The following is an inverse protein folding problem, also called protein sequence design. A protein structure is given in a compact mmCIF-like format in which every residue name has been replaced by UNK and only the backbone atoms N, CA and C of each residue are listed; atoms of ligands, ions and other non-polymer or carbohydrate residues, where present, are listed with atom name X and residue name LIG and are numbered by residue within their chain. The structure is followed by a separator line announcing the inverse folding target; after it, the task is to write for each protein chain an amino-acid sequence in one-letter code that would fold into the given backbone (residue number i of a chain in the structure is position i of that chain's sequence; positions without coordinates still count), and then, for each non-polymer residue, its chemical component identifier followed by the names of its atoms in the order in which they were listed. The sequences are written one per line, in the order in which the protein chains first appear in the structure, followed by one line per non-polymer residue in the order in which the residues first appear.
data_IF_357993075437
#
_entry.id   IF_357993075437
#
_cell.length_a   1.000
_cell.length_b   1.000
_cell.length_c   1.000
_cell.angle_alpha   90.00
_cell.angle_beta   90.00
_cell.angle_gamma   90.00
#
_symmetry.space_group_name_H-M   'P 1'
#
loop_
_entity.id
_entity.type
_entity.pdbx_description
1 polymer ?
#
# COMPACT_ATOMS: atom_id res chain seq x y z
N UNK A 1 24.77 -30.97 -7.78
CA UNK A 1 23.75 -30.48 -8.15
C UNK A 1 23.54 -29.10 -6.39
N UNK A 2 24.42 -27.89 -6.46
CA UNK A 2 24.95 -27.22 -5.68
C UNK A 2 23.29 -26.99 -4.85
N UNK A 3 23.03 -27.42 -3.56
CA UNK A 3 21.68 -27.17 -2.44
C UNK A 3 21.91 -25.62 -2.85
N UNK A 4 20.11 -25.24 -2.73
CA UNK A 4 19.77 -24.29 -2.75
C UNK A 4 19.63 -23.66 -1.39
N UNK A 5 20.07 -22.14 -0.88
CA UNK A 5 20.09 -22.04 0.44
C UNK A 5 18.75 -21.67 0.63
N UNK A 6 18.13 -22.03 1.95
CA UNK A 6 16.58 -21.51 2.29
C UNK A 6 16.44 -20.33 2.30
N UNK A 7 15.56 -19.46 1.95
CA UNK A 7 15.24 -17.94 2.19
C UNK A 7 13.45 -17.68 2.77
N UNK A 8 13.44 -17.01 3.45
CA UNK A 8 12.10 -16.34 4.78
C UNK A 8 11.81 -14.93 4.17
N UNK A 9 10.78 -15.12 3.31
CA UNK A 9 10.36 -13.63 3.14
C UNK A 9 8.80 -13.32 4.23
N UNK A 10 9.17 -12.15 4.78
CA UNK A 10 7.80 -11.81 5.27
C UNK A 10 7.00 -10.82 5.15
N UNK A 11 6.28 -10.94 4.97
CA UNK A 11 5.08 -9.87 3.73
C UNK A 11 4.69 -10.50 2.57
N UNK A 12 3.37 -10.72 2.17
CA UNK A 12 3.24 -11.04 0.90
C UNK A 12 2.74 -9.63 0.40
N UNK A 13 2.86 -8.37 0.64
CA UNK A 13 2.68 -7.03 -0.26
C UNK A 13 3.72 -7.30 -1.42
N UNK A 14 3.48 -6.00 -2.05
CA UNK A 14 4.27 -5.63 -3.68
C UNK A 14 5.64 -6.48 -3.51
N UNK A 15 6.39 -5.20 -2.23
CA UNK A 15 8.20 -6.04 -2.27
C UNK A 15 8.31 -6.99 -2.10
N UNK A 16 7.74 -7.64 -1.24
CA UNK A 16 7.87 -9.23 -0.53
C UNK A 16 7.65 -10.49 -1.70
N UNK A 17 6.64 -10.10 -2.65
CA UNK A 17 6.57 -10.91 -3.99
C UNK A 17 7.42 -10.93 -4.92
N UNK A 18 7.76 -9.82 -5.59
CA UNK A 18 8.51 -9.30 -6.47
C UNK A 18 9.59 -9.18 -6.03
N UNK A 19 10.09 -9.54 -4.58
CA UNK A 19 11.56 -10.36 -4.26
C UNK A 19 11.35 -11.65 -4.14
N UNK A 20 10.33 -12.54 -3.64
CA UNK A 20 10.04 -13.64 -4.15
C UNK A 20 10.87 -14.62 -5.55
N UNK A 21 9.87 -13.51 -6.75
CA UNK A 21 9.81 -13.93 -7.61
C UNK A 21 11.31 -13.65 -8.40
N UNK A 22 12.17 -12.57 -7.64
CA UNK A 22 13.51 -12.13 -8.29
C UNK A 22 14.36 -13.68 -8.02
N UNK A 23 14.13 -13.81 -6.67
CA UNK A 23 15.01 -14.83 -6.22
C UNK A 23 14.55 -16.53 -6.29
N UNK A 24 13.45 -16.79 -6.41
CA UNK A 24 13.30 -17.95 -6.59
C UNK A 24 13.90 -19.31 -7.37
N UNK A 25 14.65 -18.64 -8.33
CA UNK A 25 15.82 -19.50 -9.15
C UNK A 25 16.79 -19.86 -8.54
N UNK A 26 16.95 -19.19 -7.56
CA UNK A 26 18.60 -19.01 -6.71
C UNK A 26 18.54 -20.12 -5.11
N UNK A 27 17.11 -19.37 -4.59
CA UNK A 27 16.90 -19.89 -3.24
C UNK A 27 15.41 -20.61 -3.12
N UNK A 28 15.66 -21.44 -2.10
CA UNK A 28 14.11 -22.14 -1.44
C UNK A 28 13.22 -21.05 -0.70
N UNK A 29 12.47 -20.70 -1.51
CA UNK A 29 11.94 -19.44 -0.91
C UNK A 29 10.61 -19.78 -0.49
N UNK A 30 10.44 -19.32 0.84
CA UNK A 30 9.11 -19.28 1.86
C UNK A 30 8.42 -17.76 1.97
N UNK A 31 7.42 -18.03 1.43
CA UNK A 31 7.25 -16.20 1.90
C UNK A 31 5.54 -16.56 3.10
N UNK A 32 5.84 -15.62 3.84
CA UNK A 32 5.08 -16.02 5.40
C UNK A 32 4.08 -14.66 5.52
N UNK A 33 2.77 -14.91 5.21
CA UNK A 33 1.88 -13.67 5.29
C UNK A 33 1.19 -13.92 6.52
N UNK A 34 0.75 -12.46 6.91
CA UNK A 34 0.08 -12.76 8.75
C UNK A 34 -1.41 -12.51 8.14
N UNK A 35 -1.88 -11.99 7.05
CA UNK A 35 -3.34 -12.18 6.81
C UNK A 35 -3.68 -13.33 5.86
N UNK A 36 -5.03 -13.47 5.69
CA UNK A 36 -5.52 -14.31 5.01
C UNK A 36 -6.06 -13.91 2.95
N UNK A 37 -4.79 -12.70 3.10
CA UNK A 37 -4.98 -12.62 1.75
C UNK A 37 -3.22 -11.58 1.14
N UNK A 38 -3.08 -11.87 -0.21
CA UNK A 38 -1.70 -11.26 -0.35
C UNK A 38 -2.04 -9.66 -0.96
N UNK A 39 -1.31 -8.97 -0.99
CA UNK A 39 -1.17 -7.33 -1.87
C UNK A 39 -0.63 -6.58 -0.83
N UNK A 40 -0.93 -7.15 0.66
CA UNK A 40 -0.57 -5.86 2.28
C UNK A 40 -1.39 -4.89 1.63
N UNK A 41 -0.67 -3.65 1.62
CA UNK A 41 -1.75 -2.14 1.35
C UNK A 41 -2.12 -2.44 -0.03
N UNK A 42 -1.73 -3.11 -1.16
CA UNK A 42 -2.94 -3.24 -2.18
C UNK A 42 -3.40 -4.24 -1.71
N UNK A 43 -4.70 -3.12 -1.92
CA UNK A 43 -6.27 -4.27 -1.71
C UNK A 43 -7.32 -3.39 -2.66
N UNK A 44 -7.76 -4.27 -4.26
CA UNK A 44 -8.66 -3.97 -4.77
C UNK A 44 -10.17 -4.46 -4.56
N UNK A 45 -11.41 -3.67 -4.56
CA UNK A 45 -12.36 -4.45 -4.03
C UNK A 45 -13.43 -4.26 -5.51
N UNK A 46 -14.02 -5.20 -6.28
CA UNK A 46 -14.67 -4.90 -7.38
C UNK A 46 -14.27 -4.11 -8.58
N UNK A 47 -13.07 -4.00 -8.42
CA UNK A 47 -12.07 -3.19 -9.38
C UNK A 47 -11.60 -1.61 -8.91
N UNK A 48 -11.82 -1.66 -7.56
CA UNK A 48 -11.85 -0.03 -6.96
C UNK A 48 -10.79 -0.40 -5.84
N UNK A 49 -9.41 0.18 -6.04
CA UNK A 49 -8.50 0.40 -5.11
C UNK A 49 -8.64 1.20 -3.70
N UNK A 50 -8.52 0.26 -2.56
CA UNK A 50 -8.78 0.71 -1.77
C UNK A 50 -7.50 1.34 -1.17
N UNK A 51 -6.80 1.05 -1.32
CA UNK A 51 -5.08 1.41 -1.56
C UNK A 51 -4.08 1.96 -2.50
N UNK A 52 -3.46 2.22 -3.01
CA UNK A 52 -2.77 2.49 -3.66
C UNK A 52 -3.55 2.68 -5.07
N UNK A 53 -3.49 3.64 -5.75
CA UNK A 53 -4.55 3.72 -6.87
C UNK A 53 -3.29 4.31 -8.50
N UNK A 54 -2.45 5.17 -7.89
CA UNK A 54 -1.95 5.58 -9.10
C UNK A 54 -0.61 5.38 -8.98
N UNK A 55 -0.24 5.55 -10.26
CA UNK A 55 1.10 5.29 -10.98
C UNK A 55 1.83 6.38 -11.87
N UNK A 56 3.27 7.43 -11.98
CA UNK A 56 3.44 8.49 -12.49
C UNK A 56 4.34 8.28 -13.51
N UNK A 57 4.30 8.70 -14.62
CA UNK A 57 5.20 8.75 -15.95
C UNK A 57 6.57 8.65 -15.44
N UNK A 58 7.28 9.33 -14.50
CA UNK A 58 8.59 9.04 -13.64
C UNK A 58 9.06 7.79 -12.93
N UNK A 59 7.92 7.04 -12.56
CA UNK A 59 8.19 5.90 -11.67
C UNK A 59 8.16 4.37 -13.05
N UNK A 60 9.32 4.33 -13.02
CA UNK A 60 10.28 3.63 -14.52
C UNK A 60 9.55 2.14 -13.94
N UNK A 61 9.93 1.59 -12.94
CA UNK A 61 9.86 0.56 -12.43
C UNK A 61 9.24 -0.19 -12.27
N UNK A 62 7.68 0.25 -11.61
CA UNK A 62 6.67 0.31 -11.50
C UNK A 62 5.93 0.03 -13.08
N UNK A 63 6.31 1.12 -14.18
CA UNK A 63 5.82 0.77 -15.38
C UNK A 63 6.27 -0.28 -15.79
N UNK A 64 7.17 -0.43 -15.85
CA UNK A 64 7.95 -1.95 -16.83
C UNK A 64 7.65 -3.17 -16.11
N UNK A 65 7.03 -2.85 -14.81
CA UNK A 65 6.60 -3.98 -14.49
C UNK A 65 5.52 -4.54 -14.49
N UNK A 66 4.43 -3.31 -14.62
CA UNK A 66 3.11 -3.29 -14.73
C UNK A 66 2.88 -3.92 -16.84
N UNK A 67 3.62 -3.83 -17.64
CA UNK A 67 4.08 -3.77 -18.94
C UNK A 67 4.48 -5.02 -19.10
N UNK A 68 5.49 -5.77 -18.48
CA UNK A 68 6.14 -6.93 -18.47
C UNK A 68 5.14 -7.99 -17.85
N UNK A 69 4.04 -7.69 -16.87
CA UNK A 69 2.91 -8.44 -16.48
C UNK A 69 1.59 -8.78 -17.33
N UNK A 70 1.92 -7.68 -18.34
CA UNK A 70 0.39 -7.47 -19.29
C UNK A 70 -0.64 -6.56 -18.73
N UNK A 71 0.01 -6.00 -18.17
CA UNK A 71 -1.48 -5.03 -17.22
C UNK A 71 -1.95 -3.82 -17.74
N UNK A 72 -2.84 -3.25 -18.21
CA UNK A 72 -3.03 -2.45 -18.94
C UNK A 72 -3.24 -1.26 -18.17
N UNK A 73 -3.15 0.15 -18.69
CA UNK A 73 -3.21 1.27 -18.08
C UNK A 73 -4.06 1.76 -19.11
N UNK A 74 -4.78 2.98 -17.64
CA UNK A 74 -6.00 4.08 -18.37
C UNK A 74 -5.38 5.45 -17.76
N UNK A 75 -5.45 6.99 -18.33
CA UNK A 75 -5.17 8.30 -17.96
C UNK A 75 -6.06 7.89 -16.28
N UNK A 76 -5.72 9.02 -15.60
CA UNK A 76 -6.35 9.54 -14.74
C UNK A 76 -7.77 10.35 -15.04
N UNK A 77 -8.80 10.39 -14.76
CA UNK A 77 -9.70 11.61 -15.31
C UNK A 77 -9.68 12.88 -14.74
N UNK A 78 -9.33 13.93 -14.87
CA UNK A 78 -8.78 15.61 -14.65
C UNK A 78 -9.39 16.37 -15.14
N UNK A 79 -10.56 16.08 -16.21
CA UNK A 79 -10.72 17.47 -17.23
C UNK A 79 -12.35 18.18 -16.42
N UNK A 80 -12.04 18.98 -16.24
CA UNK A 80 -12.61 20.17 -16.21
C UNK A 80 -12.69 20.69 -14.74
N UNK A 81 -13.53 21.75 -14.09
CA UNK A 81 -13.24 22.22 -12.47
C UNK A 81 -13.31 21.36 -11.35
N UNK A 82 -12.92 21.71 -10.50
CA UNK A 82 -12.44 21.19 -9.09
C UNK A 82 -13.66 22.13 -8.31
N UNK A 83 -14.42 21.47 -6.99
CA UNK A 83 -15.14 21.92 -6.28
C UNK A 83 -13.55 22.09 -4.65
N UNK A 84 -14.08 23.60 -4.27
CA UNK A 84 -13.79 24.07 -2.66
C UNK A 84 -14.63 23.78 -1.76
N UNK A 85 -15.15 23.09 -1.07
CA UNK A 85 -16.27 22.66 0.02
C UNK A 85 -15.60 23.49 1.71
N UNK A 86 -16.30 24.87 1.95
CA UNK A 86 -15.71 25.51 3.08
C UNK A 86 -17.21 25.99 4.05
N UNK A 87 -16.97 26.40 5.12
CA UNK A 87 -17.88 26.88 5.68
C UNK A 87 -19.45 27.56 5.02
N UNK A 88 -18.87 28.62 4.16
CA UNK A 88 -19.59 29.40 3.42
C UNK A 88 -20.13 28.84 2.00
N UNK A 89 -19.86 27.51 1.72
CA UNK A 89 -20.41 27.06 0.79
C UNK A 89 -19.31 26.43 -0.01
N UNK A 90 -19.99 25.48 -1.37
CA UNK A 90 -19.29 25.13 -1.93
C UNK A 90 -18.79 26.14 -3.43
N UNK A 91 -17.82 25.99 -3.88
CA UNK A 91 -17.11 27.34 -4.86
C UNK A 91 -16.52 26.14 -6.13
N UNK A 92 -16.46 26.31 -7.62
CA UNK A 92 -16.12 25.78 -8.58
C UNK A 92 -14.73 26.53 -8.45
N UNK A 93 -13.44 25.82 -8.90
CA UNK A 93 -12.24 26.67 -9.44
C UNK A 93 -11.62 26.07 -10.63
N UNK A 94 -11.11 26.30 -11.19
CA UNK A 94 -10.16 25.67 -12.18
C UNK A 94 -8.37 25.22 -11.28
N UNK A 95 -8.21 23.46 -10.95
CA UNK A 95 -7.15 23.39 -10.98
C UNK A 95 -5.56 23.59 -11.78
N UNK A 96 -5.14 23.61 -10.69
CA UNK A 96 -3.36 24.10 -11.60
C UNK A 96 -3.16 22.86 -12.53
N UNK A 97 -2.55 22.62 -13.42
CA UNK A 97 -1.96 21.35 -14.56
C UNK A 97 -1.71 20.62 -13.02
N UNK A 98 -1.67 19.00 -12.84
CA UNK A 98 -1.24 18.65 -12.18
C UNK A 98 -0.09 17.34 -12.83
N UNK A 99 0.76 16.63 -12.35
CA UNK A 99 1.47 15.67 -13.25
C UNK A 99 0.32 14.86 -13.72
N UNK A 100 0.65 13.84 -15.05
CA UNK A 100 -0.29 12.81 -15.15
C UNK A 100 0.03 11.56 -15.00
N UNK A 101 -0.69 11.20 -14.44
CA UNK A 101 -1.03 10.32 -13.40
C UNK A 101 -1.87 8.54 -14.63
N UNK A 102 -1.61 7.56 -13.99
CA UNK A 102 -2.39 6.13 -14.74
C UNK A 102 -2.79 5.46 -13.77
N UNK A 103 -4.13 5.15 -13.92
CA UNK A 103 -4.34 3.77 -12.95
C UNK A 103 -4.29 2.28 -13.93
N UNK A 104 -4.32 1.44 -13.17
CA UNK A 104 -4.51 -0.08 -13.78
C UNK A 104 -5.94 -0.29 -13.83
N UNK A 105 -6.31 -0.85 -15.49
CA UNK A 105 -7.81 -1.36 -15.65
C UNK A 105 -7.70 -2.86 -14.73
N UNK A 106 -8.98 -2.65 -13.79
CA UNK A 106 -9.90 -3.76 -13.08
C UNK A 106 -8.52 -3.73 -11.73
N UNK A 107 -8.20 -2.56 -11.74
CA UNK A 107 -6.71 -2.71 -9.77
C UNK A 107 -5.79 -3.32 -9.70
N UNK A 108 -5.13 -2.65 -9.01
CA UNK A 108 -3.80 -2.80 -8.56
C UNK A 108 -3.78 -4.19 -7.81
N UNK A 109 -4.94 -4.95 -7.67
CA UNK A 109 -4.45 -6.48 -7.25
C UNK A 109 -4.66 -7.26 -8.42
N UNK A 110 -4.37 -6.97 -9.63
CA UNK A 110 -4.21 -7.89 -10.45
C UNK A 110 -2.50 -7.67 -10.86
N UNK A 111 -1.54 -7.17 -10.22
CA UNK A 111 -0.33 -7.37 -10.36
C UNK A 111 -0.39 -7.73 -8.85
N UNK A 112 -0.65 -8.10 -7.88
CA UNK A 112 -0.42 -9.11 -7.52
C UNK A 112 -0.62 -10.92 -7.43
N UNK A 113 -1.82 -10.88 -7.98
CA UNK A 113 -2.52 -11.76 -8.79
C UNK A 113 -0.92 -12.18 -9.71
N UNK A 114 -0.85 -11.77 -10.46
CA UNK A 114 0.49 -12.18 -11.38
C UNK A 114 1.07 -12.71 -10.95
N UNK A 115 1.84 -11.54 -9.49
CA UNK A 115 3.18 -11.91 -9.29
C UNK A 115 3.32 -13.18 -8.66
N UNK A 116 2.12 -13.50 -7.64
CA UNK A 116 2.16 -14.69 -6.76
C UNK A 116 1.50 -15.97 -7.85
N UNK A 117 0.96 -15.81 -9.07
CA UNK A 117 0.97 -16.82 -10.24
C UNK A 117 2.29 -17.41 -10.95
N UNK A 118 3.33 -16.89 -10.15
CA UNK A 118 4.79 -16.99 -10.95
C UNK A 118 5.55 -17.64 -9.53
N UNK A 119 4.87 -17.58 -8.28
CA UNK A 119 5.59 -18.27 -7.32
C UNK A 119 4.79 -20.09 -6.75
N UNK A 120 5.49 -21.38 -6.79
CA UNK A 120 4.81 -21.97 -6.54
C UNK A 120 4.16 -22.09 -4.80
N UNK A 121 3.00 -22.71 -5.89
CA UNK A 121 1.61 -22.35 -4.67
C UNK A 121 1.81 -22.80 -2.77
N UNK A 122 3.15 -23.86 -2.79
CA UNK A 122 3.38 -24.29 -1.70
C UNK A 122 4.22 -23.47 -1.33
N UNK A 123 5.22 -22.28 -1.68
CA UNK A 123 5.90 -21.49 -1.11
C UNK A 123 5.52 -20.30 -0.90
N UNK A 124 4.11 -20.09 -0.40
CA UNK A 124 3.04 -18.73 0.25
C UNK A 124 2.28 -19.39 1.38
N UNK A 125 2.57 -18.73 2.31
CA UNK A 125 1.71 -19.48 4.01
C UNK A 125 1.19 -18.20 4.15
N UNK A 126 -0.54 -18.19 3.95
CA UNK A 126 -1.21 -17.40 4.54
C UNK A 126 -1.77 -17.73 5.92
N UNK A 127 -2.21 -16.81 6.98
CA UNK A 127 -2.42 -16.75 8.21
C UNK A 127 -1.08 -17.16 9.01
N UNK A 128 0.33 -16.56 8.71
CA UNK A 128 1.53 -16.86 9.28
C UNK A 128 2.34 -15.42 9.90
N UNK A 129 1.43 -14.76 10.96
CA UNK A 129 1.83 -13.92 11.61
C UNK A 129 3.06 -14.27 12.35
N UNK A 130 4.44 -13.51 12.20
CA UNK A 130 5.40 -13.60 12.37
C UNK A 130 6.13 -12.89 13.84
N UNK A 131 6.15 -13.80 15.16
CA UNK A 131 6.43 -12.76 16.55
C UNK A 131 7.47 -13.26 16.99
N UNK A 132 8.82 -14.42 16.12
CA UNK A 132 10.14 -13.82 16.93
C UNK A 132 10.89 -14.58 15.70
N UNK A 133 11.94 -13.67 15.51
CA UNK A 133 13.11 -14.00 15.11
C UNK A 133 14.65 -14.23 15.63
N UNK A 134 14.91 -15.12 15.69
CA UNK A 134 16.71 -15.75 16.17
C UNK A 134 17.42 -16.22 15.58
N UNK A 135 18.48 -15.87 15.61
CA UNK A 135 19.94 -16.46 15.33
C UNK A 135 20.29 -17.44 16.02
N UNK A 136 20.55 -18.73 15.70
CA UNK A 136 20.88 -19.95 15.75
C UNK A 136 21.99 -20.50 15.50
N UNK A 137 23.31 -20.66 15.97
CA UNK A 137 24.68 -20.67 15.13
C UNK A 137 24.69 -20.26 13.93
N UNK A 138 24.24 -20.87 12.69
CA UNK A 138 24.62 -20.43 11.51
C UNK A 138 23.25 -19.96 10.66
N UNK A 139 21.97 -20.21 11.13
CA UNK A 139 20.46 -20.35 10.58
C UNK A 139 19.84 -19.35 11.44
N UNK A 140 18.89 -19.03 10.67
CA UNK A 140 17.83 -17.92 11.14
C UNK A 140 16.65 -18.87 11.23
N UNK A 141 15.91 -18.64 12.53
CA UNK A 141 14.21 -19.25 13.17
C UNK A 141 13.47 -18.33 12.58
N UNK A 142 12.52 -18.39 12.43
CA UNK A 142 11.54 -17.48 12.26
C UNK A 142 10.20 -18.31 13.29
N UNK A 143 9.97 -17.72 14.16
CA UNK A 143 8.72 -18.23 14.88
C UNK A 143 7.20 -17.76 14.59
N UNK A 144 6.29 -18.44 14.35
CA UNK A 144 4.89 -17.93 14.23
C UNK A 144 3.84 -18.75 15.42
N UNK A 145 2.87 -18.42 15.19
CA UNK A 145 1.96 -19.17 16.08
C UNK A 145 1.79 -20.53 15.91
N UNK A 146 1.79 -20.92 14.82
CA UNK A 146 1.80 -22.46 15.02
C UNK A 146 2.66 -23.18 14.10
N UNK A 147 4.14 -22.47 13.73
CA UNK A 147 5.02 -23.32 13.11
C UNK A 147 6.17 -22.66 13.04
N UNK A 148 7.19 -23.14 13.40
CA UNK A 148 8.37 -22.52 13.07
C UNK A 148 9.20 -22.84 11.73
N UNK A 149 10.05 -22.29 11.32
CA UNK A 149 10.84 -22.42 10.02
C UNK A 149 12.54 -21.86 10.22
N UNK A 150 13.08 -22.31 9.63
CA UNK A 150 15.05 -22.46 9.68
C UNK A 150 15.15 -21.44 8.38
N UNK A 151 16.41 -20.88 8.05
CA UNK A 151 16.56 -20.69 6.49
C UNK A 151 17.76 -19.84 6.69
N UNK A 152 18.63 -19.84 5.68
CA UNK A 152 20.11 -18.73 5.79
C UNK A 152 20.16 -17.24 5.70
N UNK A 153 18.67 -17.00 5.35
CA UNK A 153 18.34 -15.48 5.30
C UNK A 153 16.78 -15.36 5.40
N UNK A 154 16.56 -14.75 6.30
CA UNK A 154 15.76 -13.73 6.15
C UNK A 154 15.50 -12.57 5.37
N UNK A 155 14.07 -11.91 5.10
CA UNK A 155 13.79 -10.88 4.64
C UNK A 155 12.48 -10.18 5.15
N UNK A 156 12.73 -8.84 5.49
CA UNK A 156 11.59 -8.27 6.35
C UNK A 156 10.82 -7.57 5.75
N UNK A 157 9.63 -7.53 4.79
CA UNK A 157 8.98 -6.30 3.97
C UNK A 157 8.46 -5.24 4.75
N UNK A 158 7.80 -5.68 6.25
CA UNK A 158 6.87 -5.12 7.16
C UNK A 158 7.55 -3.59 6.86
N UNK A 159 6.92 -3.06 7.12
CA UNK A 159 7.70 -1.16 7.79
C UNK A 159 8.13 -1.12 8.83
N UNK A 160 9.28 -0.56 9.06
CA UNK A 160 10.32 -0.71 9.79
C UNK A 160 9.32 -0.38 11.41
N UNK A 161 8.28 0.66 11.79
CA UNK A 161 7.72 0.78 12.42
C UNK A 161 6.86 -0.67 13.10
N UNK A 162 6.14 -1.04 12.24
CA UNK A 162 5.62 -2.40 12.35
C UNK A 162 6.91 -3.49 12.73
N UNK A 163 7.90 -3.92 12.13
CA UNK A 163 8.75 -4.93 12.39
C UNK A 163 9.56 -4.76 13.34
N UNK A 164 9.71 -3.11 14.10
CA UNK A 164 10.30 -3.44 15.38
C UNK A 164 9.31 -3.41 16.69
N UNK A 165 7.83 -3.22 16.58
CA UNK A 165 6.87 -3.12 17.54
C UNK A 165 6.87 -4.63 17.90
N UNK A 166 6.12 -5.43 16.64
CA UNK A 166 5.52 -6.66 16.56
C UNK A 166 6.27 -7.94 16.23
N UNK A 167 7.75 -7.80 16.52
CA UNK A 167 8.61 -8.86 16.15
C UNK A 167 9.73 -8.81 17.08
N UNK A 168 10.07 -9.90 17.87
CA UNK A 168 10.54 -9.89 19.13
C UNK A 168 12.13 -10.52 18.50
N UNK A 169 13.84 -10.09 18.52
CA UNK A 169 14.39 -10.42 18.07
C UNK A 169 15.63 -10.93 18.75
N UNK A 170 16.69 -11.89 18.67
CA UNK A 170 17.46 -12.50 19.41
C UNK A 170 18.47 -12.78 18.64
N UNK A 171 19.71 -12.20 19.15
CA UNK A 171 20.25 -11.13 19.94
C UNK A 171 18.88 -10.09 19.79
N UNK A 172 18.61 -9.20 20.86
CA UNK A 172 17.28 -7.58 20.16
C UNK A 172 18.45 -7.11 19.07
N UNK A 173 17.66 -6.32 18.91
CA UNK A 173 18.18 -5.24 17.59
C UNK A 173 18.80 -3.80 18.75
N UNK A 174 19.76 -2.85 18.39
CA UNK A 174 20.39 -2.37 18.88
C UNK A 174 19.86 -1.14 19.41
N UNK A 175 19.70 -0.38 20.51
CA UNK A 175 18.70 0.82 20.09
C UNK A 175 18.93 1.89 19.73
N UNK A 176 19.92 2.09 18.83
CA UNK A 176 20.13 3.10 17.52
C UNK A 176 18.88 2.56 16.14
N UNK A 177 19.19 1.09 16.24
CA UNK A 177 18.42 0.77 15.43
C UNK A 177 17.37 0.51 16.07
N UNK A 178 16.23 0.08 16.77
CA UNK A 178 15.46 0.42 17.22
C UNK A 178 14.74 2.07 17.03
N UNK A 179 15.35 2.56 17.96
CA UNK A 179 15.37 4.65 17.42
C UNK A 179 14.96 4.88 15.61
N UNK A 180 15.95 4.38 15.32
CA UNK A 180 15.71 4.41 13.50
C UNK A 180 14.48 4.04 12.68
N UNK A 181 14.21 2.91 13.26
CA UNK A 181 13.15 1.80 13.02
C UNK A 181 11.85 2.81 13.40
N UNK A 182 11.64 3.21 14.50
CA UNK A 182 10.12 3.83 15.16
C UNK A 182 10.39 5.39 13.98
N UNK A 183 11.46 5.89 14.10
CA UNK A 183 11.24 7.35 13.55
C UNK A 183 10.45 7.32 12.03
N UNK A 184 11.09 5.99 11.19
CA UNK A 184 10.89 5.74 9.57
C UNK A 184 9.08 6.05 9.97
N UNK A 185 8.26 6.55 9.58
CA UNK A 185 6.93 6.46 9.71
C UNK A 185 6.00 5.42 8.55
N UNK A 186 5.30 4.80 8.55
CA UNK A 186 4.37 3.96 7.74
C UNK A 186 3.61 5.13 6.59
N UNK A 187 3.87 5.12 5.35
CA UNK A 187 3.06 5.74 4.52
C UNK A 187 2.15 5.08 4.50
N UNK A 188 1.22 6.70 4.79
CA UNK A 188 -0.42 6.40 4.95
C UNK A 188 -1.05 5.13 5.27
N UNK A 189 -0.21 5.00 6.49
CA UNK A 189 -1.01 4.10 8.10
C UNK A 189 -1.51 5.32 8.75
N UNK A 190 -1.74 6.08 8.87
CA UNK A 190 -2.62 7.18 9.01
C UNK A 190 -3.77 7.77 8.52
N UNK A 191 -4.57 7.11 7.47
CA UNK A 191 -5.20 7.90 6.45
C UNK A 191 -6.10 6.19 6.60
N UNK A 192 -6.87 6.90 5.91
CA UNK A 192 -8.23 5.93 5.57
C UNK A 192 -9.13 6.31 3.90
N UNK A 193 -9.71 5.43 3.32
CA UNK A 193 -9.81 6.03 1.78
C UNK A 193 -11.18 4.68 1.80
N UNK A 194 -12.06 5.79 0.88
CA UNK A 194 -13.47 5.89 0.61
C UNK A 194 -13.78 5.56 -0.72
N UNK A 195 -14.35 4.64 -1.30
CA UNK A 195 -15.04 4.82 -2.84
C UNK A 195 -16.23 5.03 -2.76
N UNK A 196 -16.94 5.60 -3.73
CA UNK A 196 -18.09 5.67 -3.84
C UNK A 196 -18.63 5.62 -5.35
N UNK A 197 -19.35 4.60 -5.35
CA UNK A 197 -19.89 4.39 -6.88
C UNK A 197 -21.58 4.88 -7.03
N UNK A 198 -21.12 5.25 -8.21
CA UNK A 198 -22.55 6.03 -8.56
C UNK A 198 -23.14 5.06 -9.66
N UNK A 199 -24.42 5.37 -10.15
CA UNK A 199 -25.30 4.82 -11.54
C UNK A 199 -24.78 5.47 -12.54
N UNK A 200 -23.94 6.69 -12.61
CA UNK A 200 -23.63 7.46 -13.91
C UNK A 200 -22.31 8.79 -13.31
N UNK A 201 -21.67 9.08 -14.11
CA UNK A 201 -20.55 10.37 -13.85
C UNK A 201 -21.16 11.63 -13.97
N UNK A 202 -22.13 11.97 -13.38
CA UNK A 202 -22.90 13.01 -13.41
C UNK A 202 -21.77 14.17 -13.45
N UNK A 203 -21.07 14.10 -12.83
CA UNK A 203 -19.93 15.52 -12.96
C UNK A 203 -18.93 15.80 -14.10
N UNK A 204 -18.95 14.49 -14.78
CA UNK A 204 -18.38 14.44 -16.01
C UNK A 204 -19.49 15.23 -16.96
N UNK A 205 -20.69 15.28 -17.01
CA UNK A 205 -21.33 16.06 -17.51
C UNK A 205 -21.60 17.78 -17.20
N UNK A 206 -21.48 18.03 -16.21
CA UNK A 206 -21.72 18.93 -15.50
C UNK A 206 -20.48 19.66 -15.65
N UNK A 207 -19.25 19.22 -16.39
CA UNK A 207 -17.90 19.88 -16.59
C UNK A 207 -17.04 20.05 -15.50
N UNK A 208 -17.07 18.76 -14.26
CA UNK A 208 -16.24 19.19 -13.41
C UNK A 208 -15.74 17.94 -13.47
N UNK A 209 -14.07 17.94 -12.85
CA UNK A 209 -13.02 16.88 -12.44
C UNK A 209 -13.64 15.41 -12.08
N UNK A 210 -14.53 15.69 -10.70
CA UNK A 210 -14.58 14.50 -9.69
C UNK A 210 -13.45 15.17 -8.87
N UNK A 211 -12.41 16.43 -8.83
CA UNK A 211 -11.51 17.02 -8.29
C UNK A 211 -11.97 17.56 -7.12
N UNK A 212 -12.08 17.18 -5.79
CA UNK A 212 -12.94 18.25 -4.59
C UNK A 212 -11.96 18.18 -3.71
N UNK A 213 -11.70 19.58 -2.88
CA UNK A 213 -11.12 19.56 -1.32
C UNK A 213 -12.32 20.15 -0.60
N UNK A 214 -12.18 19.61 0.50
CA UNK A 214 -13.11 20.06 1.36
C UNK A 214 -12.64 20.00 2.99
N UNK A 215 -12.73 20.43 3.17
CA UNK A 215 -12.95 21.62 4.69
C UNK A 215 -13.89 20.78 5.54
N UNK A 216 -15.08 20.46 5.34
CA UNK A 216 -16.23 20.69 6.02
C UNK A 216 -16.92 18.75 6.20
N UNK A 217 -16.55 18.60 5.20
CA UNK A 217 -16.70 16.35 5.25
C UNK A 217 -16.27 15.82 5.72
N UNK A 218 -15.81 14.72 6.05
CA UNK A 218 -15.08 13.47 6.19
C UNK A 218 -14.02 13.29 5.38
N UNK A 219 -14.56 13.54 4.22
CA UNK A 219 -13.13 13.34 2.73
C UNK A 219 -12.69 14.74 2.76
N UNK A 220 -11.63 14.98 3.06
CA UNK A 220 -10.81 15.97 2.72
C UNK A 220 -10.42 16.41 1.19
N UNK A 221 -9.98 15.37 0.97
CA UNK A 221 -9.66 15.55 -0.75
C UNK A 221 -10.17 13.99 -1.32
N UNK A 222 -11.13 14.10 -2.90
CA UNK A 222 -11.46 13.06 -3.76
C UNK A 222 -11.77 13.24 -4.99
N UNK A 223 -11.22 12.51 -5.42
CA UNK A 223 -11.17 12.25 -7.11
C UNK A 223 -12.01 11.81 -7.76
N UNK A 224 -11.63 11.28 -9.24
CA UNK A 224 -12.05 10.55 -10.19
C UNK A 224 -12.29 8.66 -10.00
N UNK A 225 -12.72 7.96 -9.32
CA UNK A 225 -12.47 7.00 -9.27
C UNK A 225 -12.86 5.63 -10.52
N UNK A 226 -13.63 6.73 -11.64
CA UNK A 226 -14.31 5.76 -12.76
C UNK A 226 -13.37 4.86 -13.03
N UNK A 227 -14.02 3.68 -13.76
CA UNK A 227 -13.39 2.45 -14.15
C UNK A 227 -14.08 2.63 -15.83
N UNK A 228 -13.86 1.36 -16.65
CA UNK A 228 -14.24 1.46 -17.79
C UNK A 228 -16.10 0.73 -17.54
N UNK A 229 -16.34 0.23 -16.54
CA UNK A 229 -17.66 -0.09 -16.53
C UNK A 229 -18.52 0.25 -15.39
N UNK A 230 -17.89 1.25 -14.55
CA UNK A 230 -18.27 2.12 -13.38
C UNK A 230 -17.75 3.16 -13.04
N UNK A 231 -18.43 4.13 -12.90
CA UNK A 231 -18.76 4.97 -12.44
C UNK A 231 -18.87 5.58 -10.99
N UNK A 232 -17.46 6.16 -10.40
CA UNK A 232 -17.03 6.42 -9.24
C UNK A 232 -16.14 7.57 -8.89
N UNK A 233 -15.99 7.81 -7.74
CA UNK A 233 -15.62 9.12 -6.61
C UNK A 233 -14.61 8.21 -5.68
N UNK A 234 -13.69 8.55 -5.39
CA UNK A 234 -12.49 8.07 -4.44
C UNK A 234 -12.24 8.99 -3.59
N UNK A 235 -11.78 9.32 -2.24
CA UNK A 235 -11.62 9.92 -1.10
C UNK A 235 -10.83 9.81 0.02
N UNK A 236 -9.73 10.73 0.44
CA UNK A 236 -8.72 10.13 1.45
C UNK A 236 -9.79 11.19 3.20
N UNK A 237 -9.96 9.80 3.83
CA UNK A 237 -10.61 10.74 5.29
C UNK A 237 -9.37 12.13 5.86
N UNK A 238 -10.37 12.75 6.25
CA UNK A 238 -9.65 14.21 7.48
C UNK A 238 -9.16 13.04 8.47
N UNK A 239 -8.06 13.30 9.26
CA UNK A 239 -7.83 12.12 10.30
C UNK A 239 -8.97 12.27 11.60
N UNK A 240 -9.77 13.92 11.29
CA UNK A 240 -10.23 13.17 12.78
C UNK A 240 -12.07 12.67 12.34
N UNK A 241 -12.22 12.36 10.90
CA UNK A 241 -13.20 11.61 10.98
C UNK A 241 -13.66 10.33 11.53
N UNK A 242 -14.60 10.68 12.06
CA UNK A 242 -15.09 9.53 12.52
C UNK A 242 -15.70 8.37 11.94
N UNK A 243 -15.23 7.19 11.99
CA UNK A 243 -15.39 5.95 11.01
C UNK A 243 -16.55 5.55 11.44
N UNK A 244 -17.02 5.34 12.29
CA UNK A 244 -18.45 4.12 12.96
C UNK A 244 -19.91 4.72 12.36
N UNK A 245 -19.26 6.18 11.94
CA UNK A 245 -20.63 7.03 11.29
C UNK A 245 -20.55 7.45 9.57
N UNK A 246 -19.30 7.19 9.56
CA UNK A 246 -18.66 7.07 7.56
C UNK A 246 -19.42 7.14 7.11
N UNK A 247 -20.14 6.25 6.50
CA UNK A 247 -21.24 5.89 5.76
C UNK A 247 -22.23 7.06 5.33
N UNK A 248 -23.25 7.48 6.43
CA UNK A 248 -23.63 8.52 6.83
C UNK A 248 -23.12 9.64 6.52
N UNK A 249 -22.38 10.34 7.07
CA UNK A 249 -21.35 11.31 6.73
C UNK A 249 -20.49 11.80 5.73
N UNK A 250 -20.54 10.36 5.06
CA UNK A 250 -20.01 10.49 3.47
C UNK A 250 -21.14 10.92 2.59
N UNK A 251 -22.28 10.31 2.87
CA UNK A 251 -23.60 10.86 2.09
C UNK A 251 -23.77 12.27 2.34
N UNK A 252 -23.90 12.70 3.46
CA UNK A 252 -24.42 13.89 3.64
C UNK A 252 -23.57 14.83 2.86
N UNK A 253 -22.02 14.82 3.06
CA UNK A 253 -21.09 15.09 2.39
C UNK A 253 -21.60 14.95 0.73
N UNK A 254 -21.43 13.79 0.18
CA UNK A 254 -22.36 14.31 -1.47
C UNK A 254 -23.44 14.80 -1.92
N UNK A 255 -24.16 15.37 -1.18
CA UNK A 255 -25.46 15.62 -0.33
C UNK A 255 -24.98 17.09 -1.00
N UNK A 256 -24.43 17.45 -0.09
CA UNK A 256 -23.52 18.80 0.08
C UNK A 256 -22.78 19.41 -1.32
N UNK A 257 -22.03 18.82 -2.16
CA UNK A 257 -21.18 19.18 -3.14
C UNK A 257 -22.01 18.71 -4.26
N UNK A 258 -23.01 18.03 -4.24
CA UNK A 258 -23.96 17.45 -5.72
C UNK A 258 -25.05 17.40 -5.91
N UNK A 259 -26.06 18.51 -4.77
CA UNK A 259 -27.51 18.46 -4.10
C UNK A 259 -27.83 16.77 -4.41
N UNK A 260 -29.45 17.16 -5.66
CA UNK A 260 -29.91 15.61 -5.60
C UNK A 260 -28.99 14.28 -6.25
N UNK A 261 -27.90 14.79 -6.84
CA UNK A 261 -27.03 13.84 -7.49
C UNK A 261 -26.35 12.73 -6.57
N UNK A 262 -26.45 13.36 -5.91
CA UNK A 262 -26.02 12.05 -4.35
C UNK A 262 -27.00 11.37 -4.00
N UNK A 263 -28.05 11.47 -4.35
CA UNK A 263 -29.38 9.65 -4.98
C UNK A 263 -28.87 9.31 -5.46
N UNK A 264 -27.69 8.81 -6.34
CA UNK A 264 -27.29 8.07 -7.27
C UNK A 264 -26.37 7.46 -6.67
N UNK A 265 -25.91 7.24 -5.71
CA UNK A 265 -24.94 6.16 -4.84
C UNK A 265 -25.65 5.33 -4.90
N UNK A 266 -24.32 4.10 -5.29
CA UNK A 266 -25.29 2.78 -5.36
C UNK A 266 -24.72 2.00 -4.35
N UNK A 267 -22.90 2.15 -3.93
CA UNK A 267 -22.42 1.65 -3.26
C UNK A 267 -21.11 2.20 -2.53
N UNK A 268 -20.74 2.08 -0.99
CA UNK A 268 -19.63 2.59 -0.46
C UNK A 268 -18.71 1.51 -0.08
N UNK A 269 -17.73 1.94 -0.35
CA UNK A 269 -16.41 1.31 0.09
C UNK A 269 -15.26 1.72 0.29
N UNK A 270 -15.20 1.21 1.81
CA UNK A 270 -14.23 2.26 3.19
C UNK A 270 -13.21 0.80 3.17
N UNK A 271 -11.93 1.55 3.27
CA UNK A 271 -10.62 0.58 4.52
C UNK A 271 -9.97 2.19 4.85
N UNK A 272 -10.37 1.53 6.43
CA UNK A 272 -9.26 2.27 7.37
C UNK A 272 -8.12 1.57 7.88
N UNK A 273 -6.73 2.29 6.86
CA UNK A 273 -5.69 1.60 7.56
C UNK A 273 -5.11 2.00 8.91
N UNK A 274 -5.60 2.92 9.46
CA UNK A 274 -5.14 3.11 10.62
C UNK A 274 -5.57 2.15 12.24
N UNK A 275 -6.58 1.57 11.61
CA UNK A 275 -6.58 0.08 12.33
C UNK A 275 -6.44 -0.74 11.55
N UNK A 276 -5.89 -1.08 10.23
CA UNK A 276 -5.38 -2.45 10.12
C UNK A 276 -3.68 -2.82 10.45
N UNK A 277 -4.34 -3.46 11.25
CA UNK A 277 -2.96 -4.25 12.17
C UNK A 277 -1.64 -4.59 11.42
N UNK A 278 -1.77 -4.56 10.63
CA UNK A 278 -0.67 -5.44 9.50
C UNK A 278 0.27 -4.56 8.93
N UNK A 279 -0.63 -2.88 9.17
CA UNK A 279 -0.22 -1.89 7.69
C UNK A 279 0.20 -0.73 8.76
N UNK A 280 -0.27 -0.50 9.91
CA UNK A 280 -0.68 0.66 10.88
C UNK A 280 0.12 0.27 12.64
N UNK A 281 0.79 1.02 12.98
CA UNK A 281 1.22 1.12 14.44
C UNK A 281 0.90 2.64 15.27
N UNK A 282 0.79 2.29 16.86
CA UNK A 282 -0.37 3.56 16.96
C UNK A 282 0.94 5.14 16.89
N UNK A 283 2.34 4.28 16.71
CA UNK A 283 2.88 5.37 16.65
C UNK A 283 3.10 6.65 14.71
N UNK A 284 1.90 5.85 14.29
CA UNK A 284 1.59 6.15 12.46
C UNK A 284 -0.04 6.87 12.72
N UNK A 285 -0.66 6.90 14.12
CA UNK A 285 -1.77 7.64 14.30
C UNK A 285 -1.24 9.51 14.53
N UNK A 286 -0.57 9.57 13.78
CA UNK A 286 -0.05 11.10 13.96
C UNK A 286 -0.20 11.25 12.66
N UNK A 287 -0.91 12.61 11.83
CA UNK A 287 -0.99 13.33 10.85
C UNK A 287 0.29 13.78 10.21
N UNK A 288 0.76 13.13 8.63
CA UNK A 288 1.95 13.71 8.19
C UNK A 288 1.73 14.95 7.95
N UNK A 289 2.81 16.32 8.37
CA UNK A 289 2.48 17.22 7.71
C UNK A 289 3.38 17.21 5.97
N UNK A 290 4.03 16.83 5.77
CA UNK A 290 4.33 16.39 4.74
C UNK A 290 4.77 14.86 3.87
N UNK A 291 5.37 14.73 2.84
CA UNK A 291 5.84 13.04 2.18
C UNK A 291 7.26 13.01 2.87
N UNK A 292 7.54 12.26 3.71
CA UNK A 292 8.51 11.71 4.78
C UNK A 292 9.68 11.80 4.23
N UNK A 293 11.01 11.64 4.14
CA UNK A 293 12.26 11.59 3.62
C UNK A 293 12.07 9.89 4.00
N UNK A 294 12.68 9.46 2.85
CA UNK A 294 12.67 7.56 3.21
C UNK A 294 14.40 7.46 2.63
N UNK A 295 14.50 6.22 2.66
CA UNK A 295 15.86 5.45 2.61
C UNK A 295 16.67 5.28 3.60
N UNK A 296 17.09 3.94 3.96
CA UNK A 296 17.65 3.50 4.94
C UNK A 296 18.00 2.09 4.82
N UNK A 297 19.60 1.68 4.83
CA UNK A 297 20.06 -0.01 4.71
C UNK A 297 19.71 -0.46 6.51
N UNK A 298 18.59 -0.80 6.31
CA UNK A 298 18.27 -1.76 7.47
C UNK A 298 18.59 -3.04 7.98
N UNK A 299 19.97 -3.76 8.36
CA UNK A 299 20.11 -5.16 8.34
C UNK A 299 20.51 -5.79 9.86
N UNK A 300 20.61 -6.56 10.50
CA UNK A 300 20.72 -7.38 11.37
C UNK A 300 21.49 -9.24 11.29
N UNK A 301 21.85 -9.70 12.39
CA UNK A 301 22.90 -11.08 12.31
C UNK A 301 23.38 -11.24 11.27
N UNK A 302 24.33 -10.11 11.03
CA UNK A 302 25.47 -10.38 10.54
C UNK A 302 25.18 -10.60 8.74
N UNK A 303 24.15 -9.69 8.84
CA UNK A 303 23.39 -9.44 7.06
C UNK A 303 23.05 -10.46 6.29
N UNK A 304 22.25 -11.35 7.68
CA UNK A 304 21.19 -12.38 7.09
C UNK A 304 20.09 -12.12 7.19
N UNK A 305 19.33 -10.94 8.02
CA UNK A 305 18.46 -10.41 8.17
C UNK A 305 18.43 -8.83 7.37
N UNK A 306 17.94 -8.77 6.27
CA UNK A 306 17.33 -7.77 5.64
C UNK A 306 15.59 -7.20 5.87
N UNK A 307 15.41 -5.93 6.22
CA UNK A 307 14.71 -4.85 6.08
C UNK A 307 14.44 -4.17 5.18
N UNK A 308 13.16 -4.21 4.15
CA UNK A 308 13.16 -3.72 3.11
C UNK A 308 11.80 -3.49 2.80
N UNK A 309 11.29 -2.69 1.76
CA UNK A 309 9.90 -2.11 1.43
C UNK A 309 10.07 -1.00 1.13
N UNK A 310 8.93 -0.14 1.23
CA UNK A 310 8.49 1.07 0.37
C UNK A 310 9.58 2.46 1.47
N UNK A 311 9.47 1.79 2.51
CA UNK A 311 9.91 2.81 3.58
C UNK A 311 11.16 3.01 3.60
N UNK A 312 12.27 1.59 3.16
CA UNK A 312 13.64 1.80 3.27
C UNK A 312 14.15 2.12 1.95
N UNK A 313 13.37 2.44 0.84
CA UNK A 313 13.70 2.64 -0.54
C UNK A 313 14.52 4.40 -0.62
N UNK A 314 15.70 4.65 -1.10
CA UNK A 314 16.34 5.84 -1.10
C UNK A 314 15.21 6.74 -2.17
N UNK A 315 14.80 5.94 -3.05
CA UNK A 315 14.10 7.06 -4.45
C UNK A 315 12.67 6.39 -4.43
N UNK A 316 11.66 7.68 -4.29
CA UNK A 316 10.43 7.04 -4.61
C UNK A 316 9.67 6.29 -3.06
N UNK A 317 10.13 6.58 -2.14
CA UNK A 317 9.73 5.75 -0.94
C UNK A 317 8.22 6.25 -0.71
N UNK A 318 7.88 5.51 0.33
CA UNK A 318 6.34 5.71 0.15
C UNK A 318 5.02 4.69 -0.52
N UNK A 319 6.08 5.08 -2.03
CA UNK A 319 4.98 4.81 -3.55
C UNK A 319 5.29 3.17 -3.75
N UNK A 320 4.43 3.11 -4.69
CA UNK A 320 4.79 1.51 -5.22
C UNK A 320 5.84 1.24 -6.29
N UNK A 321 6.87 2.55 -6.68
CA UNK A 321 8.06 2.64 -7.70
C UNK A 321 9.21 1.74 -6.11
N UNK A 322 8.86 2.46 -5.09
CA UNK A 322 10.14 2.42 -3.75
C UNK A 322 9.96 0.88 -3.67
N UNK A 323 8.85 0.04 -3.36
CA UNK A 323 8.47 -1.15 -2.76
C UNK A 323 9.38 -2.23 -3.97
N UNK A 324 9.63 -1.76 -5.42
CA UNK A 324 10.00 -2.40 -6.34
C UNK A 324 11.52 -2.05 -6.28
N UNK A 325 11.76 -1.08 -6.22
CA UNK A 325 13.41 -0.41 -6.12
C UNK A 325 14.20 -1.32 -4.54
N UNK A 326 13.33 -1.29 -3.33
CA UNK A 326 14.06 -2.16 -1.97
C UNK A 326 13.80 -3.66 -2.68
N UNK A 327 13.16 -4.27 -3.16
CA UNK A 327 13.53 -5.86 -3.90
C UNK A 327 14.22 -5.96 -4.82
N UNK A 328 14.40 -4.99 -5.78
CA UNK A 328 15.63 -5.37 -6.79
C UNK A 328 16.89 -5.06 -6.12
N UNK A 329 17.10 -4.07 -4.89
CA UNK A 329 18.30 -3.61 -3.83
C UNK A 329 18.68 -4.94 -3.49
N UNK A 330 17.70 -5.60 -2.72
CA UNK A 330 18.07 -6.48 -2.18
C UNK A 330 18.57 -7.76 -2.94
N UNK A 331 17.75 -7.98 -3.93
CA UNK A 331 17.79 -9.52 -4.75
C UNK A 331 19.11 -9.28 -5.43
N UNK A 332 19.91 -8.28 -5.41
CA UNK A 332 21.74 -7.62 -6.00
C UNK A 332 22.74 -7.99 -4.73
N UNK A 333 21.93 -8.23 -3.75
CA UNK A 333 22.93 -8.19 -2.34
C UNK A 333 23.30 -9.66 -2.23
N UNK A 334 22.41 -10.62 -2.41
CA UNK A 334 22.23 -11.45 -2.43
C UNK A 334 22.49 -12.75 -3.68
N UNK A 335 22.69 -12.37 -4.60
CA UNK A 335 22.90 -12.87 -5.93
C UNK A 335 24.34 -12.52 -6.42
#
# INVERSE_FOLDING_TARGET
MTHKKNLIIIGAGLSGLYTAVLLQKKFNVILLEARDRLGGRILSIDGHDLGPSWVWSHQKNILTLLHEEGLELFSQYTQGEALYDVPQGVQRFTPAPSASSARVKGGLQKLISSLSAKLPADSIHLNREVLKISLQDTLIRVETQEKNYSADYVISTLSPRLACENIEYLPPLSDDMKHLMLDIPTWMGHTAKCVIEFNEAFWKADGLSGFAFSHIGPLGEIHDASTQNKDALFGFLQFQADTDTIEKDVKEQMKRLFGSKSELITKIYFTDWRKEKFSSTHHDHKGLSAHPEYGSDLQHFDNKLFFIGTETAYDNGGYLEGAIISAKEVAKKLI
#
